data_IF_132435217317
#
_entry.id   IF_132435217317
#
_cell.length_a   1.000
_cell.length_b   1.000
_cell.length_c   1.000
_cell.angle_alpha   90.00
_cell.angle_beta   90.00
_cell.angle_gamma   90.00
#
_symmetry.space_group_name_H-M   'P 1'
#
loop_
_entity.id
_entity.type
_entity.pdbx_description
1 polymer ?
#
# COMPACT_ATOMS: atom_id res chain seq x y z
N UNK A 1 -20.89 24.28 -0.41
CA UNK A 1 -19.91 24.32 0.02
C UNK A 1 -19.12 23.20 0.54
N UNK A 2 -19.77 21.59 0.76
CA UNK A 2 -18.49 20.72 0.35
C UNK A 2 -18.00 20.38 -1.34
N UNK A 3 -19.12 19.93 -1.56
CA UNK A 3 -18.57 19.97 -3.30
C UNK A 3 -18.12 21.05 -4.18
N UNK A 4 -18.31 22.28 -4.05
CA UNK A 4 -17.70 23.27 -4.42
C UNK A 4 -16.04 23.64 -4.15
N UNK A 5 -15.79 23.67 -2.73
CA UNK A 5 -14.79 23.63 -1.92
C UNK A 5 -13.34 22.14 -2.80
N UNK A 6 -14.36 21.12 -3.07
CA UNK A 6 -13.46 19.83 -3.11
C UNK A 6 -13.28 20.15 -4.87
N UNK A 7 -14.72 20.64 -5.64
CA UNK A 7 -14.05 20.86 -7.43
C UNK A 7 -13.08 21.97 -7.28
N UNK A 8 -13.23 23.08 -6.39
CA UNK A 8 -11.91 24.21 -6.86
C UNK A 8 -10.75 23.43 -6.01
N UNK A 9 -10.46 22.71 -5.15
CA UNK A 9 -9.21 21.81 -4.99
C UNK A 9 -8.93 20.70 -5.59
N UNK A 10 -9.54 20.24 -6.52
CA UNK A 10 -9.22 19.42 -7.54
C UNK A 10 -8.70 20.11 -8.54
N UNK A 11 -9.31 20.99 -9.23
CA UNK A 11 -9.08 21.68 -10.20
C UNK A 11 -7.37 22.56 -10.13
N UNK A 12 -6.92 23.09 -8.93
CA UNK A 12 -5.91 23.66 -8.74
C UNK A 12 -4.77 22.94 -8.89
N UNK A 13 -5.12 21.34 -7.75
CA UNK A 13 -3.75 20.81 -7.38
C UNK A 13 -3.61 19.75 -8.91
N UNK A 14 -4.93 18.72 -9.33
CA UNK A 14 -4.53 17.98 -10.28
C UNK A 14 -4.98 18.49 -11.96
N UNK A 15 -5.79 19.71 -11.98
CA UNK A 15 -6.30 20.31 -13.27
C UNK A 15 -7.29 19.24 -13.92
N UNK A 16 -8.17 18.95 -13.05
CA UNK A 16 -9.31 18.23 -13.36
C UNK A 16 -10.17 18.41 -12.16
N UNK A 17 -11.83 18.46 -12.65
CA UNK A 17 -12.44 18.98 -11.20
C UNK A 17 -13.77 17.75 -11.61
N UNK A 18 -13.44 16.98 -11.92
CA UNK A 18 -14.52 15.67 -11.94
C UNK A 18 -14.05 15.54 -10.63
N UNK A 19 -15.67 15.56 -9.76
CA UNK A 19 -15.93 14.59 -9.09
C UNK A 19 -16.56 13.39 -8.83
N UNK A 20 -16.60 11.98 -8.11
CA UNK A 20 -17.47 11.26 -8.16
C UNK A 20 -17.98 11.02 -6.20
N UNK A 21 -19.31 11.01 -5.81
CA UNK A 21 -19.39 10.58 -4.62
C UNK A 21 -19.60 8.90 -4.36
N UNK A 22 -18.80 8.16 -3.15
CA UNK A 22 -19.15 7.08 -2.56
C UNK A 22 -19.76 6.94 -1.42
N UNK A 23 -20.18 5.88 -0.62
CA UNK A 23 -20.62 5.77 0.31
C UNK A 23 -19.42 5.69 1.53
N UNK A 24 -19.73 6.95 2.25
CA UNK A 24 -18.97 7.14 3.36
C UNK A 24 -18.82 6.00 4.26
N UNK A 25 -17.86 4.70 4.32
CA UNK A 25 -17.86 3.59 5.30
C UNK A 25 -16.94 3.93 6.63
N UNK A 26 -18.01 3.98 7.68
CA UNK A 26 -17.59 4.64 9.33
C UNK A 26 -16.58 3.52 9.94
N UNK A 27 -15.90 4.10 10.31
CA UNK A 27 -14.45 3.72 11.31
C UNK A 27 -14.17 2.47 10.40
N UNK A 28 -13.38 3.03 9.16
CA UNK A 28 -12.94 2.08 8.35
C UNK A 28 -11.70 1.68 9.27
N UNK A 29 -11.66 0.27 7.99
CA UNK A 29 -9.93 0.07 8.09
C UNK A 29 -9.23 0.28 6.57
N UNK A 30 -7.88 0.68 6.30
CA UNK A 30 -7.52 0.42 5.28
C UNK A 30 -6.38 -0.54 5.16
N UNK A 31 -6.78 -1.64 4.32
CA UNK A 31 -5.89 -2.74 4.20
C UNK A 31 -6.11 -2.91 2.37
N UNK A 32 -4.11 -2.78 2.16
CA UNK A 32 -3.93 -2.76 0.93
C UNK A 32 -3.36 -4.71 0.46
N UNK A 33 -3.75 -4.92 -0.74
CA UNK A 33 -2.78 -6.62 -1.21
C UNK A 33 -1.91 -5.41 -2.38
N UNK A 34 -0.59 -6.35 -1.90
CA UNK A 34 0.56 -6.35 -3.21
C UNK A 34 0.31 -7.54 -4.36
N UNK A 35 0.14 -6.96 -5.03
CA UNK A 35 0.58 -7.60 -6.70
C UNK A 35 1.40 -6.92 -7.25
N UNK A 36 1.86 -8.71 -8.23
CA UNK A 36 3.27 -8.79 -8.95
C UNK A 36 2.48 -9.36 -10.30
N UNK A 37 3.00 -8.35 -11.43
CA UNK A 37 2.50 -9.32 -12.79
C UNK A 37 4.06 -9.34 -13.36
N UNK A 38 3.80 -10.62 -14.78
CA UNK A 38 4.59 -10.08 -15.40
C UNK A 38 4.00 -10.28 -17.11
N UNK A 39 4.68 -9.48 -18.44
CA UNK A 39 4.28 -9.88 -19.23
C UNK A 39 3.58 -11.05 -20.03
N UNK A 40 3.65 -11.89 -19.48
CA UNK A 40 3.64 -13.22 -19.76
C UNK A 40 2.04 -13.47 -19.70
N UNK A 41 1.65 -12.72 -18.65
CA UNK A 41 0.26 -12.60 -17.97
C UNK A 41 0.22 -13.53 -16.58
N UNK A 42 1.47 -14.01 -16.31
CA UNK A 42 1.11 -14.03 -14.90
C UNK A 42 1.26 -13.09 -13.71
N UNK A 43 0.27 -13.46 -12.87
CA UNK A 43 -0.30 -12.23 -11.64
C UNK A 43 -0.06 -13.06 -10.31
N UNK A 44 -0.07 -12.63 -9.70
CA UNK A 44 0.11 -13.30 -8.12
C UNK A 44 0.11 -12.00 -6.63
N UNK A 45 -0.37 -12.46 -5.86
CA UNK A 45 -0.55 -11.48 -4.74
C UNK A 45 0.25 -11.65 -3.70
N UNK A 46 1.11 -10.84 -2.77
CA UNK A 46 2.51 -10.88 -2.21
C UNK A 46 1.85 -11.02 -0.19
N UNK A 47 0.16 -11.23 -0.51
CA UNK A 47 -0.36 -10.54 0.88
C UNK A 47 -0.90 -9.32 1.13
N UNK A 48 -1.63 -8.97 2.20
CA UNK A 48 -1.86 -7.07 2.28
C UNK A 48 -1.02 -6.82 3.69
N UNK A 49 -1.56 -5.53 3.65
CA UNK A 49 -0.84 -4.59 4.63
C UNK A 49 -1.62 -3.97 5.37
N UNK A 50 -1.72 -3.61 6.18
CA UNK A 50 -2.59 -2.61 7.20
C UNK A 50 -1.81 -1.13 7.00
N UNK A 51 -2.70 -0.24 6.43
CA UNK A 51 -2.78 0.75 6.57
C UNK A 51 -3.42 2.04 7.63
N UNK A 52 -4.18 1.45 8.43
CA UNK A 52 -5.25 2.50 8.67
C UNK A 52 -4.94 3.18 10.01
N UNK A 53 -3.38 3.26 10.67
CA UNK A 53 -3.07 4.36 11.07
C UNK A 53 -2.92 5.60 9.93
N UNK A 54 -3.96 6.23 9.89
CA UNK A 54 -3.27 7.70 8.93
C UNK A 54 -3.69 8.94 10.30
N UNK A 55 -3.22 9.97 9.54
CA UNK A 55 -3.27 11.42 10.28
C UNK A 55 -3.69 12.04 8.85
N UNK A 56 -4.89 12.99 8.69
CA UNK A 56 -5.53 13.73 7.95
C UNK A 56 -5.34 12.73 6.19
N UNK A 57 -6.11 11.80 6.63
CA UNK A 57 -5.73 10.55 5.22
C UNK A 57 -4.26 10.38 4.87
N UNK A 58 -2.82 10.27 5.55
CA UNK A 58 -1.80 9.85 4.81
C UNK A 58 -1.21 9.10 6.17
N UNK A 59 -1.01 8.10 5.17
CA UNK A 59 -0.63 6.76 6.01
C UNK A 59 0.75 7.30 7.30
N UNK A 60 1.05 6.95 8.30
CA UNK A 60 2.03 7.22 9.43
C UNK A 60 2.31 6.17 9.92
N UNK A 61 2.09 4.57 9.68
CA UNK A 61 2.41 3.75 10.48
C UNK A 61 1.45 2.35 9.72
N UNK A 62 2.42 1.48 9.26
CA UNK A 62 1.82 0.05 8.37
C UNK A 62 2.64 -0.53 8.95
N UNK A 63 1.58 -2.11 8.69
CA UNK A 63 2.10 -3.27 8.80
C UNK A 63 1.84 -4.47 7.92
N UNK A 64 2.69 -5.63 8.05
CA UNK A 64 2.22 -6.38 7.45
C UNK A 64 2.70 -8.16 7.81
N UNK A 65 1.63 -8.92 8.11
CA UNK A 65 0.37 -8.97 7.39
C UNK A 65 -0.18 -7.98 8.35
N UNK A 66 -1.53 -7.89 8.45
CA UNK A 66 -2.70 -7.32 9.18
C UNK A 66 -3.25 -8.00 10.04
N UNK A 67 -3.42 -7.35 10.97
CA UNK A 67 -3.84 -8.12 12.72
C UNK A 67 -5.28 -8.79 12.39
N UNK A 68 -6.35 -7.67 11.60
CA UNK A 68 -8.17 -7.74 11.07
C UNK A 68 -8.09 -9.19 9.80
N UNK A 69 -7.04 -9.00 9.41
CA UNK A 69 -6.60 -10.02 8.45
C UNK A 69 -6.90 -11.44 8.60
N UNK A 70 -7.99 -12.06 8.55
CA UNK A 70 -7.80 -13.66 8.61
C UNK A 70 -7.63 -14.21 6.91
N UNK A 71 -7.47 -15.44 7.36
CA UNK A 71 -7.13 -16.45 6.04
C UNK A 71 -8.03 -16.60 4.74
N UNK A 72 -9.61 -16.38 5.32
CA UNK A 72 -10.42 -16.48 4.38
C UNK A 72 -10.44 -14.88 3.71
N UNK A 73 -10.56 -14.07 4.65
CA UNK A 73 -10.35 -12.65 4.08
C UNK A 73 -9.06 -12.33 3.25
N UNK A 74 -8.34 -12.72 3.86
CA UNK A 74 -7.06 -12.48 2.85
C UNK A 74 -6.85 -13.22 1.64
N UNK A 75 -7.43 -14.25 1.17
CA UNK A 75 -7.95 -15.37 0.34
C UNK A 75 -8.49 -14.59 -0.95
N UNK A 76 -10.06 -14.18 -0.32
CA UNK A 76 -11.10 -13.35 -1.22
C UNK A 76 -10.42 -11.96 -1.85
N UNK A 77 -9.66 -11.09 -0.47
CA UNK A 77 -9.31 -9.91 -1.20
C UNK A 77 -7.96 -10.44 -1.91
N UNK A 78 -7.12 -11.15 -2.23
CA UNK A 78 -5.96 -11.48 -2.66
C UNK A 78 -6.76 -11.91 -4.30
N UNK A 79 -7.69 -12.86 -3.96
CA UNK A 79 -8.22 -13.36 -5.49
C UNK A 79 -8.78 -11.93 -6.12
N UNK A 80 -9.47 -11.08 -5.41
CA UNK A 80 -9.95 -10.28 -6.03
C UNK A 80 -9.06 -9.02 -6.67
N UNK A 81 -7.81 -9.09 -6.07
CA UNK A 81 -7.00 -7.90 -6.45
C UNK A 81 -5.98 -8.80 -7.59
N UNK A 82 -5.89 -9.92 -7.93
CA UNK A 82 -5.36 -10.58 -8.85
C UNK A 82 -6.21 -10.99 -10.11
N UNK A 83 -7.83 -10.81 -10.08
CA UNK A 83 -8.41 -10.72 -10.57
C UNK A 83 -8.11 -9.31 -11.57
N UNK A 84 -8.55 -8.18 -10.65
CA UNK A 84 -8.53 -7.16 -11.41
C UNK A 84 -7.22 -6.65 -12.51
N UNK A 85 -6.03 -7.09 -11.75
CA UNK A 85 -4.81 -7.01 -12.22
C UNK A 85 -4.46 -7.81 -13.41
N UNK A 86 -5.15 -9.20 -13.49
CA UNK A 86 -4.93 -10.00 -14.83
C UNK A 86 -6.22 -9.04 -15.87
N UNK A 87 -7.78 -8.84 -15.37
CA UNK A 87 -8.30 -7.71 -16.62
C UNK A 87 -7.76 -6.85 -17.33
N UNK A 88 -6.85 -5.94 -16.46
CA UNK A 88 -6.25 -4.77 -17.14
C UNK A 88 -5.11 -4.81 -17.71
N UNK A 89 -4.92 -6.88 -17.76
CA UNK A 89 -3.12 -6.60 -17.65
C UNK A 89 -1.85 -6.25 -17.58
N UNK A 90 -2.11 -5.97 -16.39
CA UNK A 90 -1.17 -4.96 -15.47
C UNK A 90 0.10 -5.79 -15.66
N UNK A 91 1.11 -5.52 -15.35
CA UNK A 91 2.56 -5.89 -15.06
C UNK A 91 3.43 -4.96 -14.68
N UNK A 92 4.49 -5.48 -14.18
CA UNK A 92 5.27 -4.99 -12.78
C UNK A 92 4.05 -5.23 -11.29
N UNK A 93 5.00 -4.23 -10.29
CA UNK A 93 4.42 -4.13 -9.13
C UNK A 93 3.29 -3.02 -8.92
N UNK A 94 2.24 -3.17 -8.18
CA UNK A 94 1.08 -2.42 -7.80
C UNK A 94 0.65 -2.92 -6.72
N UNK A 95 -0.17 -2.05 -5.94
CA UNK A 95 -1.06 -2.34 -5.13
C UNK A 95 -2.35 -1.86 -5.17
N UNK A 96 -3.51 -2.57 -4.93
CA UNK A 96 -5.08 -2.63 -4.52
C UNK A 96 -5.47 -2.87 -3.52
N UNK A 97 -5.99 -1.15 -3.21
CA UNK A 97 -6.44 -1.08 -1.79
C UNK A 97 -7.87 -0.94 -1.84
N UNK A 98 -8.26 -1.82 -0.76
CA UNK A 98 -9.32 -1.61 -0.15
C UNK A 98 -9.87 -1.01 1.24
N UNK A 99 -11.31 -0.68 1.83
CA UNK A 99 -11.59 -0.58 2.79
C UNK A 99 -12.42 -1.72 3.06
N UNK A 100 -12.25 -1.88 4.44
CA UNK A 100 -12.83 -2.90 5.18
C UNK A 100 -13.97 -2.30 6.55
N UNK A 101 -15.20 -2.33 6.56
CA UNK A 101 -16.26 -2.21 7.34
C UNK A 101 -16.26 -2.63 8.84
N UNK A 102 -16.69 -2.44 9.71
CA UNK A 102 -16.69 -2.98 11.26
C UNK A 102 -17.89 -4.55 10.85
N UNK A 103 -18.23 -4.48 10.10
CA UNK A 103 -19.08 -5.76 9.48
C UNK A 103 -17.60 -7.15 8.69
N UNK A 104 -16.81 -6.39 8.34
CA UNK A 104 -15.99 -7.20 7.61
C UNK A 104 -16.04 -6.97 6.23
N UNK A 105 -16.89 -6.70 5.94
CA UNK A 105 -17.29 -6.39 4.28
C UNK A 105 -16.24 -5.09 4.20
N UNK A 106 -15.91 -6.07 2.41
CA UNK A 106 -14.64 -4.98 2.42
C UNK A 106 -15.50 -4.32 0.70
N UNK A 107 -14.50 -3.67 0.16
CA UNK A 107 -15.10 -2.57 -0.72
C UNK A 107 -13.29 -2.02 -1.67
N UNK A 108 -13.44 -2.29 -2.90
CA UNK A 108 -12.66 -1.75 -3.94
C UNK A 108 -12.52 -0.34 -3.23
N UNK A 109 -11.47 0.54 -3.38
CA UNK A 109 -11.08 1.50 -3.34
C UNK A 109 -10.35 2.27 -4.53
N UNK A 110 -9.14 2.24 -4.53
CA UNK A 110 -8.18 2.65 -5.77
C UNK A 110 -7.03 1.30 -5.60
N UNK A 111 -6.18 1.87 -7.39
CA UNK A 111 -4.97 0.86 -7.72
C UNK A 111 -3.96 1.89 -7.66
N UNK A 112 -2.86 1.75 -6.78
CA UNK A 112 -1.76 2.76 -7.30
C UNK A 112 -1.11 1.69 -8.04
N UNK A 113 -0.86 1.94 -9.48
CA UNK A 113 -0.14 1.59 -10.36
C UNK A 113 1.68 1.74 -10.19
N UNK A 114 2.24 1.51 -8.75
CA UNK A 114 3.53 1.78 -8.81
C UNK A 114 3.89 1.10 -7.57
N UNK A 115 4.68 0.66 -6.96
CA UNK A 115 5.61 0.59 -5.91
C UNK A 115 4.95 1.79 -4.46
N UNK A 116 4.49 1.29 -3.80
CA UNK A 116 4.50 2.52 -2.54
C UNK A 116 5.66 2.40 -1.77
N UNK A 117 5.22 3.36 -0.76
CA UNK A 117 6.71 3.60 0.29
C UNK A 117 6.34 2.43 1.25
N UNK A 118 5.49 2.08 1.63
CA UNK A 118 5.47 1.03 2.62
C UNK A 118 5.46 -0.71 1.78
N UNK A 119 6.22 -1.14 1.10
CA UNK A 119 6.92 -2.08 0.12
C UNK A 119 7.41 -2.91 0.90
N UNK A 120 8.75 -2.20 2.05
CA UNK A 120 9.22 -2.62 2.81
C UNK A 120 8.52 -4.03 3.74
N UNK A 121 7.77 -4.06 4.30
CA UNK A 121 6.81 -4.48 5.27
C UNK A 121 6.65 -6.11 4.77
N UNK A 122 6.30 -5.73 3.13
CA UNK A 122 5.91 -7.11 2.71
C UNK A 122 7.46 -7.83 2.40
N UNK A 123 7.86 -6.95 1.66
CA UNK A 123 9.41 -7.71 1.68
C UNK A 123 9.47 -8.54 2.73
N UNK A 124 10.05 -8.10 3.93
CA UNK A 124 10.49 -8.49 4.98
C UNK A 124 9.56 -10.00 5.61
N UNK A 125 7.98 -10.16 5.54
CA UNK A 125 7.19 -10.96 5.43
C UNK A 125 7.36 -12.05 4.42
N UNK A 126 7.74 -11.58 3.46
CA UNK A 126 7.74 -12.72 2.07
C UNK A 126 9.30 -13.22 1.94
N UNK A 127 10.03 -12.54 2.09
CA UNK A 127 11.48 -12.59 1.93
C UNK A 127 11.25 -12.20 0.12
N UNK A 128 11.44 -11.33 -0.61
CA UNK A 128 10.97 -11.09 -1.96
C UNK A 128 11.73 -9.90 -2.12
N UNK A 129 12.29 -9.42 -2.92
CA UNK A 129 12.90 -8.03 -3.14
C UNK A 129 11.87 -7.33 -4.77
N UNK A 130 11.10 -6.72 -4.38
CA UNK A 130 10.13 -5.94 -5.43
C UNK A 130 10.69 -5.29 -6.30
N UNK A 131 12.08 -4.31 -6.20
CA UNK A 131 12.39 -3.78 -6.81
C UNK A 131 13.34 -4.54 -7.64
N UNK A 132 14.07 -5.54 -7.43
CA UNK A 132 14.41 -6.86 -7.74
C UNK A 132 13.49 -7.15 -9.14
N UNK A 133 12.04 -7.76 -8.26
CA UNK A 133 10.94 -8.50 -9.73
C UNK A 133 11.13 -7.25 -10.42
N UNK A 134 10.54 -6.00 -9.85
CA UNK A 134 10.18 -4.94 -10.94
C UNK A 134 11.09 -5.06 -12.29
N UNK A 135 12.49 -4.91 -11.64
CA UNK A 135 13.40 -4.45 -13.16
C UNK A 135 13.70 -5.69 -13.78
N UNK A 136 12.99 -7.42 -13.41
CA UNK A 136 12.84 -8.64 -13.97
C UNK A 136 12.54 -8.18 -14.80
N UNK A 137 11.05 -8.22 -14.69
CA UNK A 137 9.56 -7.81 -15.19
C UNK A 137 10.01 -6.89 -16.54
N UNK A 138 10.50 -6.03 -16.28
CA UNK A 138 10.66 -4.50 -17.32
C UNK A 138 11.52 -5.30 -18.47
N UNK A 139 12.49 -5.85 -17.69
CA UNK A 139 13.45 -6.99 -18.86
C UNK A 139 12.93 -8.19 -19.71
N UNK A 140 11.54 -8.25 -19.20
CA UNK A 140 10.82 -9.33 -20.18
C UNK A 140 11.00 -10.77 -19.40
N UNK A 141 11.47 -11.18 -18.16
CA UNK A 141 11.50 -12.07 -17.47
C UNK A 141 9.97 -12.54 -17.21
N UNK A 142 9.88 -13.67 -16.91
CA UNK A 142 8.57 -14.69 -16.14
C UNK A 142 8.84 -14.02 -14.78
N UNK A 143 7.85 -14.21 -13.89
CA UNK A 143 7.98 -14.41 -12.65
C UNK A 143 8.27 -15.55 -12.43
N UNK A 144 9.53 -15.42 -11.24
CA UNK A 144 10.04 -17.15 -10.46
C UNK A 144 8.97 -17.13 -9.49
N UNK A 145 8.26 -17.02 -9.25
CA UNK A 145 7.48 -17.54 -8.27
C UNK A 145 5.58 -17.56 -8.57
N UNK A 146 5.43 -18.91 -8.12
CA UNK A 146 3.69 -19.04 -8.22
C UNK A 146 3.18 -18.37 -7.18
N UNK A 147 1.93 -18.57 -7.10
CA UNK A 147 1.13 -17.75 -5.45
C UNK A 147 1.23 -18.47 -4.68
N UNK A 148 1.43 -20.26 -5.05
CA UNK A 148 1.97 -21.40 -3.89
C UNK A 148 3.36 -21.14 -2.76
N UNK A 149 4.02 -20.03 -3.97
CA UNK A 149 5.42 -20.21 -3.12
C UNK A 149 5.68 -18.78 -2.69
N UNK A 150 4.44 -18.20 -2.18
CA UNK A 150 3.97 -17.00 -1.64
C UNK A 150 3.84 -17.59 -0.07
N UNK A 151 4.71 -17.37 1.36
CA UNK A 151 4.62 -17.74 2.14
C UNK A 151 4.68 -16.33 3.30
N UNK A 152 3.81 -15.46 4.16
CA UNK A 152 4.51 -14.50 4.92
C UNK A 152 4.95 -14.84 5.88
N UNK A 153 5.86 -14.51 6.63
CA UNK A 153 6.90 -15.55 7.47
C UNK A 153 6.77 -14.21 8.86
N UNK A 154 6.06 -14.08 9.80
CA UNK A 154 6.79 -13.23 10.97
C UNK A 154 5.86 -12.22 10.96
N UNK A 155 6.36 -11.10 11.64
CA UNK A 155 5.38 -9.55 11.40
C UNK A 155 6.43 -8.27 10.95
N UNK A 156 6.21 -7.48 10.17
CA UNK A 156 7.01 -6.01 9.91
C UNK A 156 5.92 -4.95 9.86
N UNK A 157 6.28 -3.96 10.78
CA UNK A 157 6.37 -2.63 10.91
C UNK A 157 7.19 -1.73 10.11
N UNK A 158 6.57 -0.61 9.89
CA UNK A 158 7.40 0.64 9.47
C UNK A 158 6.36 1.64 9.87
N UNK A 159 7.19 2.41 10.32
CA UNK A 159 6.69 4.12 11.17
C UNK A 159 7.86 5.17 10.14
N UNK A 160 7.06 6.01 9.70
CA UNK A 160 7.56 7.50 8.68
C UNK A 160 8.08 8.66 10.05
N UNK A 161 9.49 8.72 10.12
CA UNK A 161 9.89 9.28 10.58
C UNK A 161 10.45 10.87 9.52
N UNK A 162 8.96 11.66 9.95
CA UNK A 162 8.91 12.73 9.13
C UNK A 162 9.53 14.21 10.22
N UNK A 163 10.02 15.03 9.14
CA UNK A 163 10.05 16.39 9.77
C UNK A 163 9.34 17.45 9.81
N UNK A 164 8.18 17.25 11.01
CA UNK A 164 6.79 17.69 11.36
C UNK A 164 7.05 17.88 12.81
N UNK A 165 6.69 19.01 13.17
CA UNK A 165 6.72 19.26 14.86
C UNK A 165 5.16 19.03 15.14
N UNK A 166 4.73 18.15 16.23
CA UNK A 166 3.55 17.42 16.70
C UNK A 166 3.23 18.65 17.52
N UNK A 167 3.78 19.71 18.46
CA UNK A 167 3.56 20.67 19.13
C UNK A 167 3.08 22.20 18.39
N UNK A 168 3.44 21.56 17.14
CA UNK A 168 3.02 22.83 16.29
C UNK A 168 1.92 22.63 15.35
N UNK A 169 1.16 21.13 15.47
CA UNK A 169 -0.31 20.87 14.65
C UNK A 169 0.84 20.37 13.47
N UNK A 170 1.26 20.22 13.68
CA UNK A 170 2.61 18.53 12.57
C UNK A 170 2.86 19.76 11.46
N UNK A 171 3.57 21.22 11.37
CA UNK A 171 3.80 21.65 10.68
C UNK A 171 5.25 20.85 10.14
N UNK A 172 5.27 21.30 9.04
CA UNK A 172 6.99 21.41 8.43
C UNK A 172 7.63 21.68 9.21
N UNK A 173 8.79 20.87 9.93
CA UNK A 173 10.20 21.69 10.68
C UNK A 173 11.41 22.03 9.58
N UNK A 174 11.25 22.42 9.26
CA UNK A 174 12.50 22.84 8.41
C UNK A 174 13.89 23.39 8.77
N UNK A 175 15.21 22.85 8.01
CA UNK A 175 16.09 23.59 9.08
C UNK A 175 17.54 22.52 8.62
N UNK A 176 18.58 22.71 9.53
CA UNK A 176 19.82 21.85 9.34
C UNK A 176 20.40 20.59 10.31
N UNK A 177 19.61 19.24 9.41
CA UNK A 177 20.05 18.04 10.63
C UNK A 177 21.60 18.63 11.48
N UNK A 178 21.87 18.79 12.78
CA UNK A 178 23.14 19.14 13.35
C UNK A 178 23.48 17.42 13.82
N UNK A 179 22.37 17.02 14.04
CA UNK A 179 23.17 15.52 14.63
C UNK A 179 22.27 14.41 14.60
N UNK A 180 23.02 13.27 13.56
CA UNK A 180 22.00 12.07 13.34
C UNK A 180 22.64 11.10 13.42
N UNK A 181 22.12 9.99 14.49
CA UNK A 181 22.38 8.76 14.92
C UNK A 181 21.31 7.68 14.51
N UNK A 182 21.75 7.25 13.64
CA UNK A 182 20.45 5.61 13.44
C UNK A 182 20.57 4.46 14.36
N UNK A 183 20.04 3.76 14.65
CA UNK A 183 20.26 2.91 15.34
C UNK A 183 21.22 1.89 14.83
N UNK A 184 21.49 0.76 15.49
CA UNK A 184 22.78 -0.32 15.43
C UNK A 184 21.56 -1.29 14.37
N UNK A 185 22.63 -1.38 12.87
CA UNK A 185 21.34 -2.27 11.73
C UNK A 185 21.21 -3.63 12.12
N UNK A 186 20.31 -3.46 12.33
CA UNK A 186 19.33 -5.05 12.41
C UNK A 186 18.67 -5.55 10.89
N UNK A 187 18.24 -7.18 11.18
CA UNK A 187 18.20 -8.06 9.98
C UNK A 187 17.14 -7.18 9.11
N UNK A 188 16.14 -6.61 10.12
CA UNK A 188 15.10 -6.22 9.30
C UNK A 188 14.63 -5.02 8.42
N UNK A 189 16.05 -4.24 8.51
CA UNK A 189 16.42 -2.95 8.46
C UNK A 189 16.08 -1.53 8.30
N UNK A 190 16.44 -0.92 8.22
CA UNK A 190 16.42 0.63 9.07
C UNK A 190 15.15 1.42 8.50
#
# INVERSE_FOLDING_TARGET
EGVERSRSEAAASFGDDRLFIEKFIVEPRHIEIQILGDRHRNVIHLGERECSVQRRNQKVVEESPSPLVDAQMRAAMGAQAVALARQVGYDSAGTVEFVVGQDRAFYFLEMNTRLQVEHPVTELVTGLDLVEEMIRVAAGERLRHSQNDIVLKGWAIESRICAEDPEHGFLPSAGRLEFYRPPAPQPARL
#
